data_IF_795573019692
#
_entry.id   IF_795573019692
#
_cell.length_a   1.000
_cell.length_b   1.000
_cell.length_c   1.000
_cell.angle_alpha   90.00
_cell.angle_beta   90.00
_cell.angle_gamma   90.00
#
_symmetry.space_group_name_H-M   'P 1'
#
loop_
_entity.id
_entity.type
_entity.pdbx_description
1 polymer ?
#
# COMPACT_ATOMS: atom_id res chain seq x y z
N UNK A 1 -22.42 30.77 -13.63
CA UNK A 1 -22.42 29.17 -14.01
C UNK A 1 -21.38 29.05 -14.20
N UNK A 2 -20.70 27.65 -13.58
CA UNK A 2 -19.14 26.98 -13.63
C UNK A 2 -19.60 26.67 -15.16
N UNK A 3 -18.13 26.74 -15.55
CA UNK A 3 -17.76 26.12 -16.72
C UNK A 3 -18.10 24.58 -17.10
N UNK A 4 -18.46 23.62 -18.25
CA UNK A 4 -18.43 22.38 -17.97
C UNK A 4 -17.16 22.16 -18.03
N UNK A 5 -16.52 21.16 -16.99
CA UNK A 5 -14.85 20.78 -17.12
C UNK A 5 -14.93 19.83 -17.82
N UNK A 6 -13.90 20.01 -19.13
CA UNK A 6 -13.85 20.02 -20.20
C UNK A 6 -12.62 18.28 -19.79
N UNK A 7 -13.60 17.31 -19.72
CA UNK A 7 -12.65 15.72 -19.81
C UNK A 7 -11.48 16.41 -20.66
N UNK A 8 -11.55 16.74 -21.56
CA UNK A 8 -10.28 16.68 -22.34
C UNK A 8 -9.19 17.14 -21.64
N UNK A 9 -9.33 18.11 -20.62
CA UNK A 9 -8.16 19.29 -19.99
C UNK A 9 -8.01 18.98 -18.98
N UNK A 10 -8.18 17.40 -18.43
CA UNK A 10 -8.37 17.55 -16.72
C UNK A 10 -6.87 16.50 -16.90
N UNK A 11 -5.80 16.58 -16.11
CA UNK A 11 -4.60 15.98 -16.01
C UNK A 11 -4.07 15.64 -14.79
N UNK A 12 -3.94 14.27 -14.66
CA UNK A 12 -3.07 13.90 -13.10
C UNK A 12 -2.17 13.55 -13.08
N UNK A 13 -1.22 14.45 -12.30
CA UNK A 13 0.21 14.16 -12.01
C UNK A 13 0.47 13.37 -11.14
N UNK A 14 0.83 12.03 -11.29
CA UNK A 14 0.82 10.45 -10.30
C UNK A 14 2.47 10.67 -10.09
N UNK A 15 2.57 9.99 -8.66
CA UNK A 15 4.67 10.22 -8.61
C UNK A 15 4.48 8.71 -7.62
N UNK A 16 5.54 8.69 -8.26
CA UNK A 16 5.90 6.59 -7.95
C UNK A 16 5.29 6.07 -8.76
N UNK A 17 6.05 5.58 -9.80
CA UNK A 17 5.61 4.02 -10.55
C UNK A 17 5.73 3.36 -9.66
N UNK A 18 5.63 3.47 -8.48
CA UNK A 18 4.87 2.30 -7.19
C UNK A 18 3.64 1.32 -7.73
N UNK A 19 3.14 0.44 -6.98
CA UNK A 19 2.17 -0.38 -7.15
C UNK A 19 0.88 0.15 -6.98
N UNK A 20 0.62 1.03 -6.34
CA UNK A 20 -0.36 1.81 -6.00
C UNK A 20 -0.65 3.11 -6.84
N UNK A 21 0.53 3.88 -7.33
CA UNK A 21 0.36 4.64 -8.51
C UNK A 21 0.52 3.86 -9.80
N UNK A 22 0.89 3.22 -10.18
CA UNK A 22 1.05 2.07 -11.42
C UNK A 22 -0.95 1.46 -11.68
N UNK A 23 -1.10 1.30 -10.23
CA UNK A 23 -2.83 1.20 -10.20
C UNK A 23 -3.86 2.19 -10.51
N UNK A 24 -3.37 3.36 -9.51
CA UNK A 24 -4.08 4.42 -10.20
C UNK A 24 -3.78 4.56 -11.39
N UNK A 25 -2.99 4.63 -12.23
CA UNK A 25 -2.62 5.48 -13.42
C UNK A 25 -3.36 4.30 -14.76
N UNK A 26 -3.24 3.28 -14.01
CA UNK A 26 -3.96 2.06 -15.51
C UNK A 26 -5.75 2.13 -14.75
N UNK A 27 -6.12 2.53 -13.81
CA UNK A 27 -7.63 2.69 -13.72
C UNK A 27 -7.86 4.29 -14.08
N UNK A 28 -7.22 5.29 -13.73
CA UNK A 28 -7.57 6.25 -14.54
C UNK A 28 -7.44 6.56 -16.17
N UNK A 29 -6.14 5.43 -16.52
CA UNK A 29 -6.79 5.05 -18.09
C UNK A 29 -7.89 4.34 -18.29
N UNK A 30 -8.20 3.29 -17.83
CA UNK A 30 -9.47 3.28 -17.88
C UNK A 30 -10.91 3.51 -17.78
N UNK A 31 -10.74 4.98 -16.73
CA UNK A 31 -11.90 5.22 -17.12
C UNK A 31 -11.59 6.82 -18.17
N UNK A 32 -10.45 6.58 -18.84
CA UNK A 32 -10.25 7.48 -19.78
C UNK A 32 -9.76 8.99 -19.50
N UNK A 33 -9.25 9.51 -17.82
CA UNK A 33 -8.74 10.39 -17.44
C UNK A 33 -7.25 10.37 -17.95
N UNK A 34 -6.78 11.46 -18.45
CA UNK A 34 -5.34 11.92 -18.69
C UNK A 34 -4.19 11.40 -17.31
N UNK A 35 -3.53 10.92 -17.51
CA UNK A 35 -2.18 11.02 -16.30
C UNK A 35 -1.08 10.27 -16.86
N UNK A 36 0.12 11.36 -15.84
CA UNK A 36 1.21 10.92 -16.43
C UNK A 36 1.68 10.65 -14.86
N UNK A 37 2.97 9.37 -14.87
CA UNK A 37 2.99 8.92 -13.86
C UNK A 37 4.83 9.41 -14.05
N UNK A 38 5.60 9.77 -12.78
CA UNK A 38 7.35 10.36 -12.64
C UNK A 38 7.61 9.65 -11.40
N UNK A 39 8.68 8.78 -12.00
CA UNK A 39 9.87 8.30 -11.36
C UNK A 39 10.85 8.91 -11.05
N UNK A 40 11.82 8.66 -9.64
CA UNK A 40 12.94 9.25 -9.60
C UNK A 40 13.92 8.09 -9.79
N UNK A 41 13.54 6.99 -9.62
CA UNK A 41 14.83 5.75 -10.08
C UNK A 41 14.66 5.63 -12.24
N UNK A 42 16.56 5.88 -12.35
CA UNK A 42 16.24 5.77 -13.70
C UNK A 42 15.92 4.54 -14.75
N UNK A 43 16.00 3.60 -13.83
CA UNK A 43 15.74 1.96 -14.70
C UNK A 43 14.67 1.11 -13.91
N UNK A 44 13.76 0.38 -14.33
CA UNK A 44 13.02 -0.41 -13.35
C UNK A 44 13.35 -1.75 -12.98
N UNK A 45 14.77 -1.97 -12.74
CA UNK A 45 15.75 -2.80 -11.78
C UNK A 45 16.76 -2.10 -10.97
N UNK A 46 17.12 -0.57 -10.87
CA UNK A 46 17.91 -0.03 -10.20
C UNK A 46 18.36 -0.50 -8.34
N UNK A 47 17.00 -0.49 -8.01
CA UNK A 47 16.59 -1.23 -7.07
C UNK A 47 16.38 -3.06 -7.04
N UNK A 48 16.99 -3.56 -5.81
CA UNK A 48 16.56 -5.20 -5.84
C UNK A 48 15.80 -5.23 -5.76
N UNK A 49 14.40 -5.88 -6.55
CA UNK A 49 13.05 -6.41 -5.60
C UNK A 49 12.92 -7.22 -4.26
N UNK A 50 13.66 -7.25 -3.61
CA UNK A 50 14.15 -7.72 -2.57
C UNK A 50 12.89 -8.38 -1.50
N UNK A 51 11.80 -7.53 -1.60
CA UNK A 51 10.67 -7.85 -0.48
C UNK A 51 9.19 -7.39 -1.32
N UNK A 52 8.04 -8.08 -0.99
CA UNK A 52 7.39 -7.24 -1.36
C UNK A 52 5.55 -7.62 0.11
N UNK A 53 4.46 -7.42 -0.30
CA UNK A 53 3.67 -7.00 0.55
C UNK A 53 2.27 -8.05 0.57
N UNK A 54 1.56 -8.48 1.41
CA UNK A 54 -0.05 -8.93 1.37
C UNK A 54 -0.86 -7.97 0.96
N UNK A 55 -2.00 -8.21 -0.39
CA UNK A 55 -3.22 -7.68 -0.61
C UNK A 55 -4.14 -8.42 -0.06
N UNK A 56 -5.14 -8.38 1.21
CA UNK A 56 -5.94 -9.13 2.22
C UNK A 56 -7.26 -8.98 1.53
N UNK A 57 -7.55 -7.47 2.08
CA UNK A 57 -9.27 -6.89 2.49
C UNK A 57 -9.02 -5.95 1.21
N UNK A 58 -8.10 -5.35 0.56
CA UNK A 58 -8.19 -4.68 -0.77
C UNK A 58 -8.28 -5.30 -2.02
N UNK A 59 -8.88 -6.64 -2.09
CA UNK A 59 -8.81 -7.20 -3.07
C UNK A 59 -9.56 -6.43 -4.24
N UNK A 60 -10.73 -6.42 -3.68
CA UNK A 60 -11.89 -5.52 -4.65
C UNK A 60 -11.50 -4.33 -5.11
N UNK A 61 -10.72 -3.91 -4.12
CA UNK A 61 -9.88 -2.25 -5.06
C UNK A 61 -8.91 -2.91 -6.00
N UNK A 62 -8.26 -3.94 -6.31
CA UNK A 62 -6.94 -4.30 -7.02
C UNK A 62 -7.42 -5.30 -7.98
N UNK A 63 -9.09 -5.68 -7.99
CA UNK A 63 -9.73 -5.85 -9.07
C UNK A 63 -10.06 -5.01 -9.74
N UNK A 64 -10.83 -3.85 -8.93
CA UNK A 64 -11.49 -2.92 -9.94
C UNK A 64 -10.39 -1.97 -10.48
N UNK A 65 -9.19 -1.70 -10.47
CA UNK A 65 -8.33 -0.92 -10.85
C UNK A 65 -6.83 -1.15 -11.48
N UNK A 66 -7.24 -2.64 -12.33
CA UNK A 66 -6.45 -3.36 -13.13
C UNK A 66 -7.41 -3.35 -14.21
N UNK A 67 -6.38 -3.57 -15.72
CA UNK A 67 -7.21 -3.67 -16.97
C UNK A 67 -7.17 -5.21 -16.87
N UNK A 68 -8.40 -6.29 -17.35
CA UNK A 68 -8.33 -7.48 -17.73
C UNK A 68 -6.97 -8.25 -18.19
N UNK A 69 -6.51 -7.76 -19.06
CA UNK A 69 -5.46 -8.34 -19.36
C UNK A 69 -4.10 -8.43 -18.51
N UNK A 70 -4.12 -7.40 -17.47
CA UNK A 70 -3.17 -7.30 -16.47
C UNK A 70 -3.46 -8.17 -15.05
N UNK A 71 -5.19 -8.41 -14.63
CA UNK A 71 -5.87 -9.41 -13.92
C UNK A 71 -5.52 -11.03 -14.62
N UNK A 72 -6.08 -11.40 -15.75
CA UNK A 72 -5.19 -12.22 -16.32
C UNK A 72 -4.01 -13.06 -15.79
N UNK A 73 -3.26 -12.39 -15.40
CA UNK A 73 -1.21 -12.30 -15.39
C UNK A 73 -1.22 -11.89 -13.80
N UNK A 74 -2.15 -11.92 -13.49
CA UNK A 74 -1.98 -11.64 -11.52
C UNK A 74 -1.03 -12.88 -10.80
N UNK A 75 -1.22 -13.43 -11.43
CA UNK A 75 -0.29 -15.43 -10.42
C UNK A 75 1.08 -15.13 -11.30
N UNK A 76 1.11 -14.29 -12.29
CA UNK A 76 3.00 -14.16 -12.42
C UNK A 76 3.56 -12.84 -12.08
N UNK A 77 3.14 -12.06 -10.71
CA UNK A 77 3.87 -11.28 -9.88
C UNK A 77 3.89 -11.71 -8.55
N UNK A 78 3.06 -13.30 -8.42
CA UNK A 78 3.70 -14.32 -7.23
C UNK A 78 5.32 -14.27 -6.95
N UNK A 79 5.42 -14.56 -5.48
CA UNK A 79 7.25 -15.12 -5.49
C UNK A 79 7.32 -16.37 -5.76
N UNK A 80 5.96 -17.32 -5.67
CA UNK A 80 5.47 -18.64 -6.87
C UNK A 80 4.35 -18.68 -7.62
N UNK A 81 4.91 -18.19 -9.20
CA UNK A 81 3.96 -18.12 -10.60
C UNK A 81 3.27 -19.42 -10.58
N UNK A 82 3.75 -20.35 -9.84
CA UNK A 82 3.43 -21.78 -10.58
C UNK A 82 1.97 -22.14 -9.13
N UNK A 83 1.66 -21.54 -8.23
CA UNK A 83 0.90 -21.53 -7.38
C UNK A 83 -0.50 -21.02 -7.25
N UNK A 84 -1.19 -21.53 -7.38
CA UNK A 84 -2.51 -21.09 -7.23
C UNK A 84 -3.13 -20.58 -5.74
N UNK A 85 -3.28 -19.39 -5.78
CA UNK A 85 -3.56 -19.02 -3.82
C UNK A 85 -5.21 -20.18 -3.98
N UNK A 86 -5.42 -20.60 -2.28
CA UNK A 86 -6.37 -21.10 -1.87
C UNK A 86 -7.15 -19.84 -0.78
N UNK A 87 -8.68 -20.68 -0.58
CA UNK A 87 -9.17 -19.60 0.39
C UNK A 87 -8.62 -20.02 1.85
N UNK A 88 -8.18 -21.25 1.56
CA UNK A 88 -7.32 -22.17 2.89
C UNK A 88 -5.91 -21.46 3.63
N UNK A 89 -5.39 -20.04 2.92
CA UNK A 89 -3.92 -19.76 3.03
C UNK A 89 -3.92 -18.59 4.24
N UNK A 90 -3.15 -19.28 4.94
CA UNK A 90 -2.96 -18.38 6.28
C UNK A 90 -1.27 -17.98 6.61
N UNK A 91 -0.86 -17.06 7.35
CA UNK A 91 0.11 -16.65 7.89
C UNK A 91 -0.22 -18.06 9.49
N UNK A 92 1.04 -18.38 10.19
CA UNK A 92 0.81 -18.51 11.27
C UNK A 92 1.14 -17.57 12.35
N UNK A 93 0.85 -17.52 13.60
CA UNK A 93 1.47 -16.88 14.38
C UNK A 93 2.27 -17.95 15.35
N UNK A 94 3.47 -17.91 16.08
CA UNK A 94 3.95 -18.65 16.63
C UNK A 94 4.09 -18.42 17.89
N UNK A 95 4.55 -19.06 19.07
CA UNK A 95 5.24 -18.97 19.82
C UNK A 95 6.86 -19.06 19.42
N UNK A 96 7.94 -17.97 19.72
CA UNK A 96 9.04 -18.13 19.44
C UNK A 96 10.15 -19.35 20.83
N UNK A 97 9.97 -19.55 21.74
CA UNK A 97 10.17 -20.22 22.36
C UNK A 97 9.69 -21.57 22.35
N UNK A 98 8.62 -22.09 22.91
CA UNK A 98 7.62 -23.41 22.58
C UNK A 98 7.32 -23.91 21.24
N UNK A 99 7.97 -22.92 20.11
CA UNK A 99 7.48 -23.52 18.57
C UNK A 99 5.77 -23.60 18.49
N UNK A 100 5.27 -23.60 19.66
CA UNK A 100 3.61 -24.05 19.46
C UNK A 100 2.97 -22.76 18.52
N UNK A 101 1.85 -23.34 17.98
CA UNK A 101 0.74 -22.03 16.88
C UNK A 101 0.22 -21.38 17.81
N UNK A 102 0.09 -20.24 17.73
CA UNK A 102 -1.23 -19.45 18.51
C UNK A 102 -2.01 -19.18 17.59
N UNK A 103 -1.79 -18.48 16.81
CA UNK A 103 -3.69 -18.41 15.89
C UNK A 103 -3.02 -18.37 14.51
N UNK A 104 -4.27 -17.74 13.57
CA UNK A 104 -3.95 -18.26 12.32
C UNK A 104 -4.48 -16.70 11.58
N UNK A 105 -3.99 -16.23 10.06
CA UNK A 105 -4.35 -14.69 10.03
C UNK A 105 -4.54 -15.20 8.10
N UNK A 106 -5.49 -15.09 7.61
CA UNK A 106 -5.69 -14.81 6.17
C UNK A 106 -5.03 -14.14 5.26
N UNK A 107 -4.22 -14.75 3.90
CA UNK A 107 -3.31 -14.24 3.28
C UNK A 107 -3.62 -13.91 2.06
N UNK A 108 -3.30 -13.54 1.01
CA UNK A 108 -3.16 -13.28 -0.99
C UNK A 108 -2.27 -11.93 -0.90
N UNK A 109 -1.02 -12.18 -1.85
CA UNK A 109 -0.81 -11.43 -3.13
C UNK A 109 0.06 -10.06 -3.27
N UNK A 110 0.96 -9.53 -4.00
CA UNK A 110 2.40 -8.82 -3.39
C UNK A 110 2.58 -8.00 -4.69
N UNK A 111 3.44 -6.73 -5.27
CA UNK A 111 4.72 -5.97 -4.30
C UNK A 111 5.17 -4.75 -5.40
N UNK A 112 5.69 -3.49 -4.57
CA UNK A 112 6.90 -2.43 -4.58
C UNK A 112 6.58 -0.89 -5.49
N UNK A 113 7.24 0.01 -5.08
CA UNK A 113 7.25 1.71 -5.12
C UNK A 113 7.98 2.80 -5.14
N UNK A 114 7.73 3.72 -5.53
CA UNK A 114 8.55 5.07 -5.69
C UNK A 114 8.19 6.99 -5.95
N UNK A 115 8.92 7.62 -5.95
CA UNK A 115 8.94 9.28 -5.01
C UNK A 115 9.25 10.90 -5.71
N UNK A 116 8.67 11.73 -5.22
CA UNK A 116 8.85 13.36 -5.19
C UNK A 116 7.91 14.53 -5.96
N UNK A 117 7.24 15.48 -5.34
CA UNK A 117 6.69 16.60 -6.15
C UNK A 117 6.37 18.26 -5.50
N UNK A 118 5.74 18.94 -5.81
CA UNK A 118 5.70 20.41 -5.81
C UNK A 118 4.35 21.01 -6.62
N UNK A 119 3.63 22.10 -5.83
CA UNK A 119 2.95 23.00 -6.42
C UNK A 119 3.03 24.61 -7.13
N UNK A 120 1.96 24.77 -8.08
CA UNK A 120 2.02 26.33 -8.69
C UNK A 120 0.84 26.03 -9.06
N UNK A 121 -0.32 27.72 -9.32
CA UNK A 121 -0.78 27.73 -10.21
C UNK A 121 -0.84 28.24 -11.56
N UNK A 122 -1.58 28.15 -12.69
CA UNK A 122 -1.27 28.35 -13.93
C UNK A 122 -3.08 29.26 -14.68
N UNK A 123 -2.87 30.49 -15.19
CA UNK A 123 -4.00 31.15 -15.91
C UNK A 123 -5.38 31.02 -15.20
N UNK A 124 -5.08 31.35 -13.10
CA UNK A 124 -6.37 31.60 -13.08
C UNK A 124 -7.47 30.22 -12.74
N UNK A 125 -7.17 29.33 -13.02
CA UNK A 125 -7.50 27.90 -13.12
C UNK A 125 -6.93 27.27 -11.85
N UNK A 126 -7.12 26.03 -11.03
CA UNK A 126 -5.99 26.04 -10.03
C UNK A 126 -5.43 24.13 -10.19
N UNK A 127 -4.39 24.94 -11.14
CA UNK A 127 -3.79 23.75 -11.72
C UNK A 127 -2.49 23.60 -10.73
N UNK A 128 -1.42 22.45 -10.86
CA UNK A 128 -0.79 21.97 -10.13
C UNK A 128 0.41 21.80 -10.93
N UNK A 129 1.50 22.52 -10.58
CA UNK A 129 3.00 22.46 -11.23
C UNK A 129 4.16 21.66 -10.31
N UNK A 130 4.48 20.32 -10.98
CA UNK A 130 5.62 19.50 -10.39
C UNK A 130 6.92 20.15 -11.17
N UNK A 131 7.62 20.21 -9.98
CA UNK A 131 9.30 20.62 -10.44
C UNK A 131 10.38 19.79 -10.30
N UNK A 132 10.75 19.21 -11.12
CA UNK A 132 11.46 17.91 -10.66
C UNK A 132 13.63 18.68 -10.66
N UNK A 133 14.00 17.44 -9.93
CA UNK A 133 15.62 17.89 -9.75
C UNK A 133 16.54 18.65 -10.99
N UNK A 134 15.92 18.23 -12.29
CA UNK A 134 16.74 18.56 -13.61
C UNK A 134 16.11 20.26 -13.64
N UNK A 135 15.54 20.39 -13.09
CA UNK A 135 15.04 21.76 -13.42
C UNK A 135 13.36 21.68 -13.90
N UNK A 136 13.05 20.16 -15.00
CA UNK A 136 12.25 20.27 -15.90
C UNK A 136 10.55 20.35 -14.97
N UNK A 137 9.39 20.35 -15.66
CA UNK A 137 8.57 20.51 -15.07
C UNK A 137 7.57 20.21 -15.47
N UNK A 138 6.43 19.86 -14.89
CA UNK A 138 5.05 19.45 -15.43
C UNK A 138 3.63 20.02 -14.62
N UNK A 139 2.52 20.47 -15.47
CA UNK A 139 1.91 20.99 -15.26
C UNK A 139 0.42 20.06 -15.52
N UNK A 140 -0.17 20.08 -14.16
CA UNK A 140 -1.83 19.22 -14.55
C UNK A 140 -2.92 19.72 -13.32
N UNK A 141 -4.21 19.44 -12.87
CA UNK A 141 -5.13 19.91 -11.93
C UNK A 141 -5.16 19.51 -10.72
N UNK A 142 -4.52 17.61 -11.03
CA UNK A 142 -4.44 17.38 -9.41
C UNK A 142 -3.16 16.50 -8.99
N UNK A 143 -2.26 16.64 -8.30
CA UNK A 143 -1.19 15.90 -8.05
C UNK A 143 -1.43 14.40 -6.89
N UNK A 144 -0.57 13.57 -7.37
CA UNK A 144 -1.35 12.11 -6.48
C UNK A 144 0.35 11.62 -5.73
N UNK A 145 0.39 12.16 -4.63
CA UNK A 145 1.37 11.16 -4.28
C UNK A 145 1.10 9.38 -3.74
N UNK A 146 2.12 8.95 -4.46
CA UNK A 146 2.36 7.47 -4.22
C UNK A 146 3.59 7.13 -3.63
N UNK A 147 3.90 7.72 -3.08
CA UNK A 147 5.58 8.44 -2.53
C UNK A 147 6.02 7.64 -1.51
N UNK A 148 4.58 7.45 -0.24
CA UNK A 148 5.14 6.40 0.59
C UNK A 148 5.88 7.30 1.50
N UNK A 149 6.92 6.38 2.36
CA UNK A 149 6.97 6.71 3.68
C UNK A 149 7.60 7.88 3.72
N UNK A 150 8.44 8.31 2.80
CA UNK A 150 9.33 9.98 1.94
C UNK A 150 9.15 10.53 1.40
N UNK A 151 7.22 10.95 1.28
CA UNK A 151 6.90 11.58 0.71
C UNK A 151 6.69 12.92 0.72
N UNK A 152 7.75 14.01 -0.42
CA UNK A 152 7.54 15.59 -0.02
C UNK A 152 6.26 15.54 -0.80
N UNK A 153 5.32 15.07 -1.07
CA UNK A 153 4.09 15.57 -1.06
C UNK A 153 3.46 15.57 0.12
N UNK A 154 3.60 14.95 1.13
CA UNK A 154 3.39 14.79 2.09
C UNK A 154 3.90 16.39 3.09
N UNK A 155 5.83 15.94 2.64
CA UNK A 155 6.20 17.42 2.94
C UNK A 155 6.14 18.78 2.91
N UNK A 156 5.97 18.92 1.86
CA UNK A 156 5.27 19.78 0.99
C UNK A 156 3.74 20.28 1.70
N UNK A 157 2.42 19.57 1.77
CA UNK A 157 1.09 19.81 2.29
C UNK A 157 1.56 20.07 3.73
N UNK A 158 2.19 19.37 4.51
CA UNK A 158 2.03 19.63 6.11
C UNK A 158 3.21 19.92 6.74
N UNK A 159 4.45 20.46 5.88
CA UNK A 159 5.66 20.98 6.31
C UNK A 159 6.90 19.63 6.83
N UNK A 160 8.07 19.45 6.79
CA UNK A 160 8.74 18.35 7.11
C UNK A 160 8.98 18.43 8.86
N UNK A 161 8.05 19.37 9.50
CA UNK A 161 8.12 18.81 10.93
C UNK A 161 6.92 17.68 10.88
N UNK A 162 5.50 18.22 10.66
CA UNK A 162 4.64 17.05 10.97
C UNK A 162 4.46 16.16 9.67
N UNK A 163 4.83 16.08 9.10
CA UNK A 163 5.18 15.61 7.80
C UNK A 163 6.24 14.41 8.31
N UNK A 164 7.39 14.73 9.45
CA UNK A 164 8.23 13.37 10.06
C UNK A 164 7.83 12.13 10.36
N UNK A 165 8.55 11.00 9.88
CA UNK A 165 8.32 9.37 10.51
C UNK A 165 8.51 9.59 11.91
N UNK A 166 7.63 9.30 12.77
CA UNK A 166 7.93 8.64 14.29
C UNK A 166 8.83 7.78 14.26
N UNK A 167 9.82 7.51 14.74
CA UNK A 167 10.67 6.30 14.99
C UNK A 167 10.18 5.15 15.93
N UNK A 168 9.61 4.16 15.74
CA UNK A 168 10.10 2.96 16.87
C UNK A 168 11.11 2.67 17.34
N UNK A 169 11.07 2.40 18.85
CA UNK A 169 12.10 2.35 19.44
C UNK A 169 12.19 0.20 19.39
N UNK A 170 12.33 -0.04 18.16
CA UNK A 170 12.34 -1.47 17.34
C UNK A 170 13.32 -1.45 16.27
N UNK A 171 14.41 -2.28 16.51
CA UNK A 171 15.48 -2.86 15.73
C UNK A 171 14.76 -4.02 14.55
N UNK A 172 14.99 -3.20 13.65
CA UNK A 172 14.50 -4.53 12.49
C UNK A 172 15.64 -4.94 12.15
N UNK A 173 15.90 -5.85 11.72
CA UNK A 173 17.25 -7.03 10.75
C UNK A 173 16.22 -7.55 9.98
N UNK A 174 16.86 -8.14 8.81
CA UNK A 174 16.65 -8.66 7.76
C UNK A 174 17.91 -9.73 7.54
N UNK A 175 18.00 -10.80 7.89
CA UNK A 175 18.55 -12.34 7.70
C UNK A 175 18.12 -13.26 6.34
N UNK A 176 19.13 -13.44 5.27
CA UNK A 176 18.04 -14.23 4.46
C UNK A 176 19.50 -15.42 3.90
N UNK A 177 19.16 -16.48 3.94
CA UNK A 177 19.78 -17.85 3.88
C UNK A 177 19.96 -18.51 2.95
N UNK A 178 20.98 -18.98 2.28
CA UNK A 178 20.39 -20.17 1.04
C UNK A 178 20.55 -21.24 2.01
N UNK A 179 19.67 -22.30 1.31
CA UNK A 179 19.79 -23.91 1.96
C UNK A 179 20.21 -24.54 0.86
N UNK A 180 21.04 -25.91 1.29
CA UNK A 180 21.28 -27.03 0.68
C UNK A 180 20.00 -27.51 -0.56
N UNK A 181 20.49 -28.04 -2.01
CA UNK A 181 19.39 -27.80 -2.69
C UNK A 181 17.79 -28.90 -2.11
N UNK A 182 18.31 -30.32 -1.38
CA UNK A 182 17.51 -30.79 -1.42
C UNK A 182 16.56 -30.30 -0.02
N UNK A 183 17.06 -29.48 1.08
CA UNK A 183 15.90 -28.93 2.07
C UNK A 183 15.16 -27.66 1.27
N UNK A 184 16.10 -26.93 0.31
CA UNK A 184 15.35 -25.80 -0.07
C UNK A 184 13.99 -26.66 -1.12
N UNK A 185 14.47 -27.83 -1.38
CA UNK A 185 13.07 -28.31 -2.46
C UNK A 185 11.59 -28.81 -1.61
N UNK A 186 12.43 -29.45 0.00
CA UNK A 186 11.40 -29.98 0.46
C UNK A 186 10.47 -28.96 1.54
N UNK A 187 11.00 -27.55 1.59
CA UNK A 187 10.02 -26.10 1.63
C UNK A 187 9.51 -25.88 1.10
N UNK A 188 9.75 -25.91 -0.30
CA UNK A 188 8.94 -25.46 -1.38
C UNK A 188 7.81 -26.59 -2.14
N UNK A 189 7.83 -27.67 -1.57
CA UNK A 189 6.66 -29.10 -2.01
C UNK A 189 5.78 -29.28 -0.74
N UNK A 190 6.57 -29.17 0.50
CA UNK A 190 5.73 -29.04 1.69
C UNK A 190 4.57 -28.27 1.55
N UNK A 191 3.02 -28.58 2.39
CA UNK A 191 1.81 -27.77 2.53
C UNK A 191 1.94 -26.31 2.88
N UNK A 192 1.98 -25.34 1.44
CA UNK A 192 2.13 -24.28 1.27
C UNK A 192 1.35 -23.22 2.39
N UNK A 193 0.01 -23.67 2.91
CA UNK A 193 -0.54 -23.02 4.77
C UNK A 193 0.51 -22.75 5.38
N UNK A 194 1.81 -23.19 5.47
CA UNK A 194 2.62 -23.04 6.50
C UNK A 194 4.03 -22.22 6.13
N UNK A 195 3.61 -21.24 4.88
CA UNK A 195 4.67 -20.87 4.51
C UNK A 195 5.46 -19.67 4.69
N UNK A 196 4.59 -18.89 5.73
CA UNK A 196 5.17 -17.98 6.36
C UNK A 196 4.06 -18.00 7.54
N UNK A 197 4.91 -17.97 8.52
CA UNK A 197 5.01 -17.48 10.01
C UNK A 197 5.46 -16.12 10.48
N UNK A 198 4.60 -15.45 11.83
CA UNK A 198 4.89 -14.32 12.38
C UNK A 198 5.25 -15.18 13.60
N UNK A 199 6.08 -15.04 14.45
CA UNK A 199 7.03 -15.64 15.38
C UNK A 199 6.97 -14.41 16.56
N UNK A 200 6.41 -14.79 17.37
CA UNK A 200 6.65 -13.63 19.19
C UNK A 200 7.17 -14.77 20.09
N UNK A 201 8.61 -13.93 20.35
CA UNK A 201 9.33 -14.89 21.66
C UNK A 201 8.81 -14.15 22.76
N UNK A 202 8.71 -14.54 24.30
CA UNK A 202 8.43 -13.88 25.25
C UNK A 202 9.61 -12.46 25.90
N UNK A 203 11.31 -13.12 25.17
CA UNK A 203 12.30 -12.15 25.43
C UNK A 203 11.99 -11.03 24.61
N UNK A 204 10.70 -10.49 24.36
CA UNK A 204 10.56 -8.75 23.24
C UNK A 204 10.98 -9.33 22.01
N UNK A 205 11.22 -10.06 20.98
CA UNK A 205 11.44 -10.67 20.07
C UNK A 205 10.65 -11.11 19.21
N UNK A 206 10.23 -10.49 17.74
CA UNK A 206 9.69 -11.41 16.75
C UNK A 206 10.78 -11.51 15.15
N UNK A 207 9.84 -12.94 14.73
CA UNK A 207 10.01 -12.46 13.36
C UNK A 207 9.17 -12.09 12.59
N UNK A 208 9.43 -11.56 10.90
CA UNK A 208 8.68 -11.37 10.35
C UNK A 208 8.21 -9.96 10.13
N UNK A 209 7.38 -9.65 10.66
CA UNK A 209 7.26 -8.56 11.64
C UNK A 209 6.38 -8.53 13.14
N UNK A 210 6.73 -7.05 13.43
CA UNK A 210 5.77 -6.76 14.66
C UNK A 210 4.55 -5.73 14.46
N UNK A 211 4.22 -5.10 13.53
CA UNK A 211 3.19 -4.19 12.68
C UNK A 211 2.20 -5.23 12.07
N UNK A 212 1.00 -4.62 11.99
CA UNK A 212 -0.32 -5.29 11.78
C UNK A 212 -0.52 -5.46 10.04
N UNK A 213 0.53 -5.24 9.31
CA UNK A 213 0.67 -5.66 7.68
C UNK A 213 -0.56 -4.77 7.01
N UNK A 214 -1.03 -3.95 7.79
CA UNK A 214 -2.25 -3.02 7.04
C UNK A 214 -1.86 -1.94 6.04
N UNK A 215 -0.48 -1.18 6.14
CA UNK A 215 -0.07 -0.27 5.20
C UNK A 215 -0.50 -0.43 3.53
N UNK A 216 0.07 -1.55 2.89
CA UNK A 216 -0.08 -2.15 1.90
C UNK A 216 -1.85 -1.88 0.94
N UNK A 217 -2.53 -2.78 1.93
CA UNK A 217 -3.85 -2.89 1.54
C UNK A 217 -4.60 -1.56 1.61
N UNK A 218 -4.39 -0.84 2.92
CA UNK A 218 -4.61 0.72 3.15
C UNK A 218 -4.26 1.39 1.54
N UNK A 219 -3.13 0.97 1.05
CA UNK A 219 -2.71 2.12 -0.02
C UNK A 219 -3.48 1.60 -1.40
N UNK A 220 -3.95 0.14 -1.88
CA UNK A 220 -4.87 0.10 -2.51
C UNK A 220 -6.23 0.12 -2.53
N UNK A 221 -6.67 0.25 -1.16
CA UNK A 221 -7.56 0.74 -1.36
C UNK A 221 -8.02 2.58 -1.41
N UNK A 222 -7.04 3.14 -1.22
CA UNK A 222 -6.79 4.94 -1.25
C UNK A 222 -6.80 5.12 -2.65
N UNK A 223 -6.01 3.77 -3.46
CA UNK A 223 -6.07 3.88 -4.90
C UNK A 223 -7.29 3.77 -5.81
N UNK A 224 -8.75 2.87 -5.09
CA UNK A 224 -9.63 2.73 -5.69
C UNK A 224 -10.91 3.53 -5.32
N UNK A 225 -10.44 4.48 -3.65
CA UNK A 225 -11.29 5.32 -3.30
C UNK A 225 -10.90 6.88 -4.30
N UNK A 226 -9.93 7.06 -4.43
CA UNK A 226 -9.20 8.04 -5.56
C UNK A 226 -9.90 7.83 -6.54
N UNK A 227 -9.64 6.91 -7.46
CA UNK A 227 -10.09 6.99 -8.51
C UNK A 227 -11.98 6.80 -9.05
N UNK A 228 -12.48 6.20 -7.85
CA UNK A 228 -13.76 6.47 -7.69
C UNK A 228 -14.20 8.09 -8.09
N UNK A 229 -13.41 8.84 -6.84
CA UNK A 229 -13.88 10.07 -7.02
C UNK A 229 -13.56 10.89 -7.89
N UNK A 230 -12.67 10.32 -8.38
CA UNK A 230 -12.15 11.27 -10.01
C UNK A 230 -13.09 10.91 -11.33
N UNK A 231 -13.95 9.51 -10.89
CA UNK A 231 -14.82 9.04 -12.35
C UNK A 231 -16.26 9.68 -11.70
N UNK A 232 -16.35 10.27 -10.59
CA UNK A 232 -18.00 10.85 -9.53
C UNK A 232 -17.60 12.49 -10.26
N UNK A 233 -16.04 12.59 -10.13
CA UNK A 233 -15.76 14.02 -11.05
C UNK A 233 -16.05 14.34 -12.38
N UNK A 234 -15.15 13.60 -13.12
CA UNK A 234 -14.63 13.61 -14.83
C UNK A 234 -15.78 13.17 -15.47
N UNK A 235 -16.70 12.14 -15.20
CA UNK A 235 -17.68 11.49 -15.78
C UNK A 235 -18.93 11.52 -15.71
N UNK A 236 -19.00 11.89 -14.35
CA UNK A 236 -19.82 12.29 -13.38
C UNK A 236 -21.01 13.39 -13.08
N UNK A 237 -19.40 14.40 -13.06
CA UNK A 237 -19.66 15.70 -12.92
C UNK A 237 -19.86 16.44 -11.67
N UNK A 238 -20.06 15.84 -10.26
CA UNK A 238 -19.36 16.25 -9.24
C UNK A 238 -18.79 17.27 -9.19
N UNK A 239 -18.80 18.28 -7.68
CA UNK A 239 -17.66 18.92 -7.78
C UNK A 239 -16.21 18.31 -7.39
N UNK A 240 -14.92 18.76 -7.70
CA UNK A 240 -13.89 18.47 -7.06
C UNK A 240 -13.84 18.26 -5.87
N UNK A 241 -14.23 19.55 -5.12
CA UNK A 241 -13.64 19.72 -3.86
C UNK A 241 -14.57 18.28 -3.04
N UNK A 242 -15.80 18.08 -3.44
CA UNK A 242 -16.66 17.26 -2.70
C UNK A 242 -16.63 15.81 -2.45
N UNK A 243 -16.43 15.30 -3.97
CA UNK A 243 -15.90 13.93 -3.64
C UNK A 243 -14.01 14.04 -3.22
N UNK A 244 -13.31 15.27 -3.44
CA UNK A 244 -11.76 15.16 -2.64
C UNK A 244 -11.99 14.89 -1.21
N UNK A 245 -13.35 15.45 -0.56
CA UNK A 245 -13.57 15.72 0.90
C UNK A 245 -13.89 14.26 1.27
N UNK A 246 -14.71 14.17 0.58
CA UNK A 246 -15.32 12.52 0.92
C UNK A 246 -14.19 11.10 0.62
N UNK A 247 -13.36 11.54 0.05
CA UNK A 247 -12.31 10.46 -0.25
C UNK A 247 -11.59 10.70 0.70
N UNK A 248 -11.11 12.11 1.45
CA UNK A 248 -10.33 12.29 2.17
C UNK A 248 -10.72 11.73 4.12
N UNK A 249 -11.83 12.19 3.92
CA UNK A 249 -12.32 12.03 5.65
C UNK A 249 -12.46 10.27 5.11
N UNK A 250 -13.00 9.25 4.44
CA UNK A 250 -12.38 7.82 4.79
C UNK A 250 -11.46 7.38 5.15
N UNK A 251 -10.42 8.16 4.25
CA UNK A 251 -8.65 7.68 3.76
C UNK A 251 -7.98 8.25 4.89
N UNK A 252 -8.53 9.19 5.32
CA UNK A 252 -7.76 9.63 6.98
C UNK A 252 -8.35 8.95 8.33
N UNK A 253 -9.63 8.31 8.75
CA UNK A 253 -9.96 7.82 9.54
C UNK A 253 -9.76 6.40 9.63
N UNK A 254 -9.67 5.70 8.55
CA UNK A 254 -9.02 4.39 8.21
C UNK A 254 -7.56 4.34 8.51
N UNK A 255 -7.06 5.69 7.73
CA UNK A 255 -5.30 5.36 7.90
C UNK A 255 -4.76 5.59 9.34
N UNK A 256 -5.51 6.36 9.93
CA UNK A 256 -5.39 6.83 11.50
C UNK A 256 -5.78 5.86 12.62
N UNK A 257 -6.83 4.66 12.25
CA UNK A 257 -6.64 4.16 13.06
C UNK A 257 -5.50 3.27 12.59
N UNK A 258 -5.01 2.70 11.42
CA UNK A 258 -4.20 1.76 11.12
C UNK A 258 -2.98 1.82 11.39
N UNK A 259 -2.52 2.85 11.30
CA UNK A 259 -1.06 3.93 11.79
C UNK A 259 -1.18 3.34 13.63
N UNK A 260 -2.03 4.27 14.25
CA UNK A 260 -2.20 4.00 15.68
C UNK A 260 -2.32 2.71 16.08
N UNK A 261 -2.95 1.81 15.58
CA UNK A 261 -3.50 0.45 16.09
C UNK A 261 -2.06 -0.56 15.23
N UNK A 262 -1.42 -0.24 14.47
CA UNK A 262 0.16 -0.94 14.01
C UNK A 262 1.17 -0.51 15.16
N UNK A 263 0.90 0.79 15.50
CA UNK A 263 2.31 1.60 16.44
C UNK A 263 2.01 0.74 17.81
N UNK A 264 0.63 0.38 18.11
CA UNK A 264 0.55 0.39 19.35
C UNK A 264 0.81 -1.41 19.73
N UNK A 265 0.65 -2.02 18.67
CA UNK A 265 0.86 -3.65 18.06
C UNK A 265 2.50 -3.93 18.61
N UNK A 266 3.39 -2.35 17.39
CA UNK A 266 4.78 -2.85 17.36
C UNK A 266 5.14 -2.53 18.78
N UNK A 267 4.98 -2.01 19.64
CA UNK A 267 5.26 -1.50 21.20
C UNK A 267 4.73 -2.64 21.67
N UNK A 268 3.80 -3.30 21.89
CA UNK A 268 2.95 -4.75 22.71
C UNK A 268 4.34 -5.83 22.06
N UNK A 269 4.98 -6.03 21.34
CA UNK A 269 6.28 -6.86 21.03
C UNK A 269 6.82 -7.20 22.47
N UNK A 270 7.10 -5.78 23.59
CA UNK A 270 8.55 -6.05 23.96
C UNK A 270 7.97 -6.29 25.56
N UNK A 271 6.79 -6.79 25.96
CA UNK A 271 6.25 -7.20 27.03
C UNK A 271 5.17 -8.38 26.21
N UNK A 272 5.58 -9.50 26.76
CA UNK A 272 4.64 -10.69 26.30
C UNK A 272 3.14 -10.42 27.02
N UNK A 273 2.97 -9.97 28.00
CA UNK A 273 1.44 -10.12 28.91
C UNK A 273 0.73 -8.88 28.25
N UNK A 274 1.22 -7.72 27.53
CA UNK A 274 0.87 -6.98 26.65
C UNK A 274 -0.03 -7.17 25.55
N UNK A 275 1.38 -8.31 24.80
CA UNK A 275 1.26 -8.80 23.32
C UNK A 275 0.04 -9.91 23.11
N UNK A 276 -0.20 -10.59 24.28
CA UNK A 276 -1.53 -11.57 24.19
C UNK A 276 -3.00 -10.37 24.08
N UNK A 277 -3.01 -9.33 24.20
CA UNK A 277 -3.97 -8.45 24.32
C UNK A 277 -3.55 -7.53 23.11
N UNK A 278 -3.05 -7.65 22.23
CA UNK A 278 -2.21 -6.71 21.13
C UNK A 278 -3.26 -6.69 19.95
N UNK A 279 -3.71 -5.80 19.05
CA UNK A 279 -4.61 -5.76 17.68
C UNK A 279 -4.08 -6.82 16.60
N UNK A 280 -2.64 -7.66 16.87
CA UNK A 280 -2.48 -8.45 16.08
C UNK A 280 -3.54 -10.07 16.50
N UNK A 281 -3.55 -9.92 17.53
CA UNK A 281 -3.67 -11.01 18.37
C UNK A 281 -6.07 -11.14 18.48
N UNK A 282 -5.52 -10.42 18.72
CA UNK A 282 -7.22 -9.79 19.58
C UNK A 282 -8.40 -9.18 17.66
N UNK A 283 -7.57 -8.41 16.90
CA UNK A 283 -8.30 -8.55 15.13
C UNK A 283 -7.26 -8.75 14.13
N UNK A 284 -5.77 -9.57 14.26
CA UNK A 284 -5.59 -9.93 12.74
C UNK A 284 -4.74 -9.11 11.94
N UNK A 285 -4.64 -9.79 11.01
CA UNK A 285 -4.08 -8.72 9.19
C UNK A 285 -5.23 -8.44 8.43
N UNK A 286 -6.75 -8.87 9.30
CA UNK A 286 -8.11 -8.50 8.28
C UNK A 286 -8.19 -6.93 9.11
N UNK A 287 -8.09 -6.42 8.28
CA UNK A 287 -9.16 -4.84 8.68
C UNK A 287 -10.32 -4.59 9.03
N UNK A 288 -10.72 -4.19 9.88
CA UNK A 288 -12.66 -3.80 9.99
C UNK A 288 -12.99 -3.49 8.60
N UNK A 289 -13.25 -4.52 7.51
CA UNK A 289 -14.48 -3.99 6.66
C UNK A 289 -15.26 -3.76 7.63
N UNK A 290 -15.93 -2.20 6.87
CA UNK A 290 -17.26 -1.33 7.23
C UNK A 290 -17.88 -2.46 6.97
N UNK A 291 -19.01 -2.87 8.31
CA UNK A 291 -20.06 -3.90 8.03
C UNK A 291 -21.02 -3.92 6.93
N UNK A 292 -20.88 -4.84 5.78
CA UNK A 292 -22.33 -4.56 5.02
C UNK A 292 -22.48 -6.55 5.49
N UNK A 293 -23.68 -5.83 6.19
CA UNK A 293 -25.00 -7.03 6.01
C UNK A 293 -25.58 -6.80 4.46
#
# INVERSE_FOLDING_TARGET
MAAPNNKSDFHVLVVGAGPVGLLIAHRLKMLGIKCTVFEREHYLNERPRDWGFGIYWAQSSLIECLPTSLLSRLNTAQGDPSRTPTPKNYMRLMNGETAEELSRAPTPNYGNRLSTLSKNTHKGEPRVTATFKDGSKAVGNLVVGADVSKSIVRDYLLGPEAAAMQPLPIMGMRATFTFPAGIAKKMVTEPQDQFAAITYHPAGCCAFFSNRGQGPNNAVHNAGSLCRALDEHINHGKPLSDVMAACQTEVVERGREAVISSGRNSMMILDWEQLKHSPIFTQGVVGRANGGQ
#
